data_IF_899894271204
#
_entry.id   IF_899894271204
#
_cell.length_a   1.000
_cell.length_b   1.000
_cell.length_c   1.000
_cell.angle_alpha   90.00
_cell.angle_beta   90.00
_cell.angle_gamma   90.00
#
_symmetry.space_group_name_H-M   'P 1'
#
loop_
_entity.id
_entity.type
_entity.pdbx_description
1 polymer ?
#
# COMPACT_ATOMS: atom_id res chain seq x y z
N UNK A 1 7.56 19.83 -6.47
CA UNK A 1 7.30 18.23 -6.29
C UNK A 1 5.53 18.41 -5.71
N UNK A 2 4.80 18.03 -6.38
CA UNK A 2 3.32 18.36 -5.70
C UNK A 2 3.39 16.82 -5.30
N UNK A 3 3.28 17.02 -3.26
CA UNK A 3 3.65 15.85 -2.48
C UNK A 3 2.50 15.02 -2.99
N UNK A 4 2.79 13.29 -2.86
CA UNK A 4 1.87 12.72 -2.80
C UNK A 4 0.77 12.70 -1.18
N UNK A 5 -0.60 12.25 -1.80
CA UNK A 5 -1.12 12.79 -0.87
C UNK A 5 -1.69 11.46 -0.39
N UNK A 6 -1.09 10.86 0.82
CA UNK A 6 -1.01 9.83 1.57
C UNK A 6 -1.77 9.36 1.83
N UNK A 7 -2.82 9.56 2.46
CA UNK A 7 -4.62 9.66 2.66
C UNK A 7 -4.99 9.16 0.88
N UNK A 8 -4.78 10.02 -0.01
CA UNK A 8 -5.31 9.59 -1.53
C UNK A 8 -4.51 8.42 -1.88
N UNK A 9 -3.75 7.97 -1.74
CA UNK A 9 -2.84 6.97 -2.22
C UNK A 9 -3.57 5.86 -1.36
N UNK A 10 -4.07 5.91 -0.09
CA UNK A 10 -3.93 5.02 0.53
C UNK A 10 -5.56 3.90 0.02
N UNK A 11 -6.15 5.39 0.02
CA UNK A 11 -7.25 4.79 -0.50
C UNK A 11 -7.60 4.30 -1.94
N UNK A 12 -6.66 5.08 -2.84
CA UNK A 12 -5.91 4.37 -4.31
C UNK A 12 -6.15 2.43 -4.10
N UNK A 13 -4.93 2.41 -3.14
CA UNK A 13 -4.46 1.00 -2.66
C UNK A 13 -5.52 0.07 -2.18
N UNK A 14 -6.00 0.45 -1.52
CA UNK A 14 -7.44 0.03 -1.24
C UNK A 14 -8.53 -0.72 -1.74
N UNK A 15 -8.70 0.19 -2.77
CA UNK A 15 -9.46 0.13 -4.00
C UNK A 15 -9.33 -0.74 -5.01
N UNK A 16 -7.56 -1.02 -4.95
CA UNK A 16 -7.25 -1.88 -6.11
C UNK A 16 -6.73 -3.09 -5.52
N UNK A 17 -6.42 -3.41 -4.13
CA UNK A 17 -5.98 -4.60 -3.53
C UNK A 17 -6.54 -6.35 -4.03
N UNK A 18 -8.03 -6.09 -4.58
CA UNK A 18 -8.43 -7.29 -5.17
C UNK A 18 -8.32 -7.68 -6.91
N UNK A 19 -7.95 -6.32 -7.08
CA UNK A 19 -7.28 -6.01 -8.48
C UNK A 19 -5.94 -6.33 -9.01
N UNK A 20 -5.05 -6.68 -8.15
CA UNK A 20 -3.68 -6.72 -8.47
C UNK A 20 -3.31 -8.40 -8.78
N UNK A 21 -3.41 -8.77 -9.70
CA UNK A 21 -2.91 -9.56 -10.94
C UNK A 21 -1.77 -10.49 -10.81
N UNK A 22 -0.60 -9.71 -10.70
CA UNK A 22 0.65 -10.24 -10.63
C UNK A 22 1.69 -9.68 -9.31
N UNK A 23 2.19 -10.44 -9.24
CA UNK A 23 3.72 -10.17 -8.51
C UNK A 23 4.20 -8.86 -7.89
N UNK A 24 4.72 -8.33 -9.12
CA UNK A 24 5.31 -7.01 -9.66
C UNK A 24 4.74 -5.90 -9.41
N UNK A 25 2.94 -5.59 -9.75
CA UNK A 25 2.31 -4.63 -8.77
C UNK A 25 2.08 -4.51 -7.71
N UNK A 26 1.90 -5.99 -6.88
CA UNK A 26 1.71 -6.00 -5.40
C UNK A 26 3.00 -5.49 -4.69
N UNK A 27 4.27 -6.15 -5.22
CA UNK A 27 5.61 -5.33 -4.80
C UNK A 27 5.63 -3.63 -4.63
N UNK A 28 5.21 -3.29 -6.43
CA UNK A 28 5.32 -1.84 -6.42
C UNK A 28 4.35 -0.93 -5.37
N UNK A 29 3.09 -1.72 -5.30
CA UNK A 29 2.42 -1.15 -4.07
C UNK A 29 2.78 -1.11 -2.68
N UNK A 30 3.60 -2.09 -2.39
CA UNK A 30 3.67 -2.39 -1.05
C UNK A 30 5.15 -0.76 -0.56
N UNK A 31 5.70 -1.28 -1.90
CA UNK A 31 7.11 -0.37 -1.30
C UNK A 31 6.74 1.37 -1.53
N UNK A 32 5.69 1.86 -2.61
CA UNK A 32 4.89 2.91 -2.83
C UNK A 32 4.37 2.83 -0.77
N UNK A 33 3.59 2.11 -0.31
CA UNK A 33 3.27 2.30 0.99
C UNK A 33 4.28 2.24 1.66
N UNK A 34 5.43 1.46 1.67
CA UNK A 34 6.36 2.17 2.73
C UNK A 34 7.16 2.86 2.63
N UNK A 35 7.18 3.73 1.39
CA UNK A 35 7.76 5.12 1.52
C UNK A 35 6.77 5.94 1.71
N UNK A 36 5.36 6.23 1.81
CA UNK A 36 4.77 6.84 2.28
C UNK A 36 4.55 7.01 3.70
N UNK A 37 4.94 5.65 5.10
CA UNK A 37 4.88 5.30 5.96
C UNK A 37 5.64 6.22 6.73
N UNK A 38 6.92 6.61 5.95
CA UNK A 38 7.88 7.72 6.57
C UNK A 38 7.77 8.85 6.80
N UNK A 39 6.48 9.31 6.14
CA UNK A 39 6.03 10.47 6.05
C UNK A 39 4.48 10.51 6.49
N UNK A 40 3.98 9.55 6.91
CA UNK A 40 2.39 9.21 7.35
C UNK A 40 1.89 10.33 8.61
N UNK A 41 0.77 10.86 8.61
CA UNK A 41 0.35 11.34 10.07
C UNK A 41 -0.12 9.68 10.62
N UNK A 42 0.58 10.36 12.31
CA UNK A 42 0.05 8.98 13.63
C UNK A 42 -1.39 8.32 13.06
N UNK A 43 -2.42 8.99 13.23
CA UNK A 43 -3.45 8.57 12.74
C UNK A 43 -3.61 7.43 11.67
N UNK A 44 -2.74 7.82 10.58
CA UNK A 44 -3.24 6.78 9.56
C UNK A 44 -2.13 5.86 8.99
N UNK A 45 -1.40 5.80 10.77
CA UNK A 45 -0.20 4.86 10.71
C UNK A 45 -0.75 2.98 10.24
N UNK A 46 -2.14 3.41 11.18
CA UNK A 46 -3.03 1.54 11.47
C UNK A 46 -3.63 1.72 10.41
N UNK A 47 -3.83 2.50 9.15
CA UNK A 47 -5.21 1.78 8.22
C UNK A 47 -3.64 1.27 6.96
N UNK A 48 -2.73 2.22 7.14
CA UNK A 48 -1.25 1.71 6.27
C UNK A 48 -1.00 0.31 6.47
N UNK A 49 -0.50 0.02 8.08
CA UNK A 49 0.11 -1.21 8.33
C UNK A 49 -1.01 -2.22 8.41
N UNK A 50 -2.16 -2.61 8.69
CA UNK A 50 -3.25 -3.30 7.53
C UNK A 50 -3.20 -3.36 5.87
N UNK A 51 -3.10 -2.25 5.82
CA UNK A 51 -2.82 -2.46 3.86
C UNK A 51 -1.48 -3.40 3.87
N UNK A 52 -0.44 -2.78 3.90
CA UNK A 52 0.89 -3.58 3.93
C UNK A 52 0.83 -5.02 4.80
N UNK A 53 0.56 -5.42 5.51
CA UNK A 53 0.09 -6.56 5.65
C UNK A 53 -0.27 -7.32 4.77
N UNK A 54 -2.19 -6.82 4.40
CA UNK A 54 -2.52 -7.93 3.57
C UNK A 54 -2.25 -8.22 2.28
N UNK A 55 -0.72 -6.73 1.63
CA UNK A 55 0.14 -6.66 0.25
C UNK A 55 0.88 -7.98 0.99
N UNK A 56 1.38 -7.71 1.84
CA UNK A 56 2.70 -9.23 2.68
C UNK A 56 1.87 -10.37 2.12
N UNK A 57 0.67 -10.69 2.56
CA UNK A 57 -0.55 -11.93 2.55
C UNK A 57 -0.81 -12.25 1.02
N UNK A 58 -0.92 -11.57 0.48
CA UNK A 58 -1.06 -11.38 -0.86
C UNK A 58 0.38 -11.69 -1.69
N UNK A 59 1.35 -11.51 -1.39
CA UNK A 59 2.46 -11.47 -2.42
C UNK A 59 2.93 -12.72 -1.89
N UNK A 60 2.58 -13.80 -0.63
CA UNK A 60 2.81 -14.81 -0.14
C UNK A 60 2.07 -15.76 -1.00
N UNK A 61 1.11 -15.46 -1.53
CA UNK A 61 0.10 -16.56 -2.32
C UNK A 61 0.74 -16.34 -4.20
N UNK A 62 0.93 -15.05 -4.14
CA UNK A 62 1.61 -15.08 -5.40
C UNK A 62 2.75 -15.20 -6.03
N UNK A 63 2.85 -16.63 -6.52
CA UNK A 63 3.95 -17.81 -6.64
C UNK A 63 5.00 -17.32 -7.37
#
# INVERSE_FOLDING_TARGET
MQGVDPFRYMQMAAGKLDQLETRREAEKMLDDLEYLYEVLDPELMRDADRLIAILREKLSTLA
#
